data_IF_873230224048
#
_entry.id   IF_873230224048
#
_cell.length_a   1.000
_cell.length_b   1.000
_cell.length_c   1.000
_cell.angle_alpha   90.00
_cell.angle_beta   90.00
_cell.angle_gamma   90.00
#
_symmetry.space_group_name_H-M   'P 1'
#
loop_
_entity.id
_entity.type
_entity.pdbx_description
1 polymer ?
#
# COMPACT_ATOMS: atom_id res chain seq x y z
N UNK A 1 12.18 -5.16 19.12
CA UNK A 1 12.09 -6.98 18.79
C UNK A 1 11.10 -7.80 18.28
N UNK A 2 11.50 -8.29 17.68
CA UNK A 2 10.16 -9.64 17.77
C UNK A 2 10.32 -10.58 18.53
N UNK A 3 9.24 -10.94 18.41
CA UNK A 3 9.09 -12.97 19.68
C UNK A 3 8.40 -13.65 18.93
N UNK A 4 8.70 -14.99 18.96
CA UNK A 4 7.62 -15.80 18.75
C UNK A 4 7.41 -17.14 19.19
N UNK A 5 6.85 -17.74 19.43
CA UNK A 5 6.35 -18.73 20.32
C UNK A 5 5.50 -19.83 19.62
N UNK A 6 6.31 -20.64 19.16
CA UNK A 6 5.82 -22.08 18.49
C UNK A 6 5.71 -23.60 18.65
N UNK A 7 4.98 -24.65 18.87
CA UNK A 7 5.20 -25.62 19.18
C UNK A 7 6.48 -26.24 18.18
N UNK A 8 7.68 -27.28 18.66
CA UNK A 8 8.56 -28.29 18.24
C UNK A 8 8.06 -29.89 18.11
N UNK A 9 8.24 -29.71 16.46
CA UNK A 9 7.58 -31.14 16.19
C UNK A 9 9.17 -31.09 14.97
N UNK A 10 8.69 -32.36 14.43
CA UNK A 10 9.94 -32.81 13.03
C UNK A 10 9.93 -32.15 12.07
N UNK A 11 8.85 -31.18 11.94
CA UNK A 11 8.58 -30.19 10.27
C UNK A 11 9.63 -28.71 10.89
N UNK A 12 9.73 -29.03 12.57
CA UNK A 12 10.82 -27.53 13.12
C UNK A 12 11.93 -27.67 12.42
N UNK A 13 12.74 -26.69 11.91
CA UNK A 13 14.42 -26.56 11.76
C UNK A 13 14.80 -26.04 13.00
N UNK A 14 15.97 -26.89 13.46
CA UNK A 14 16.86 -26.16 14.30
C UNK A 14 17.14 -24.54 13.66
N UNK A 15 17.13 -23.57 14.63
CA UNK A 15 17.54 -22.13 14.54
C UNK A 15 19.12 -21.89 14.08
N UNK A 16 19.40 -22.32 12.53
CA UNK A 16 20.70 -22.40 12.44
C UNK A 16 20.97 -21.01 11.71
N UNK A 17 20.04 -20.16 11.78
CA UNK A 17 20.15 -18.72 11.58
C UNK A 17 19.18 -18.11 12.20
N UNK A 18 19.97 -16.53 12.99
CA UNK A 18 19.37 -15.48 13.98
C UNK A 18 19.76 -14.07 12.82
N UNK A 19 19.51 -13.14 13.70
CA UNK A 19 19.18 -12.02 12.95
C UNK A 19 20.60 -11.25 13.10
N UNK A 20 21.42 -11.73 14.16
CA UNK A 20 23.24 -11.89 14.23
C UNK A 20 24.03 -12.43 12.35
N UNK A 21 23.45 -13.62 12.20
CA UNK A 21 23.76 -14.46 11.30
C UNK A 21 23.16 -13.96 9.78
N UNK A 22 22.09 -13.12 9.65
CA UNK A 22 21.32 -12.61 8.82
C UNK A 22 22.43 -11.42 8.49
N UNK A 23 22.21 -10.38 9.18
CA UNK A 23 22.92 -9.08 8.92
C UNK A 23 24.63 -9.40 8.23
N UNK A 24 24.98 -10.01 9.23
CA UNK A 24 26.70 -10.14 8.62
C UNK A 24 26.69 -11.46 7.44
N UNK A 25 26.10 -12.21 7.48
CA UNK A 25 26.38 -13.58 6.16
C UNK A 25 25.26 -13.24 5.57
N UNK A 26 24.19 -13.53 5.38
CA UNK A 26 22.62 -13.93 4.63
C UNK A 26 22.39 -13.04 4.22
N UNK A 27 22.10 -11.90 4.69
CA UNK A 27 21.50 -10.59 3.92
C UNK A 27 22.66 -10.67 2.77
N UNK A 28 23.90 -10.53 2.58
CA UNK A 28 25.11 -10.03 1.59
C UNK A 28 25.99 -11.00 1.07
N UNK A 29 25.75 -12.52 1.22
CA UNK A 29 26.74 -13.26 0.10
C UNK A 29 25.57 -14.09 -0.45
N UNK A 30 26.06 -14.39 -1.27
CA UNK A 30 24.90 -15.65 -2.37
C UNK A 30 25.21 -17.02 -2.28
N UNK A 31 24.09 -16.78 -2.10
CA UNK A 31 23.86 -18.80 -1.89
C UNK A 31 23.21 -19.35 -0.90
N UNK A 32 23.07 -20.38 -0.48
CA UNK A 32 22.46 -21.10 0.59
C UNK A 32 23.95 -21.32 1.76
N UNK A 33 23.67 -20.71 2.62
CA UNK A 33 25.07 -21.26 3.71
C UNK A 33 24.72 -22.07 4.84
N UNK A 34 25.36 -22.92 5.00
CA UNK A 34 25.15 -23.83 5.93
C UNK A 34 25.37 -23.46 7.65
N UNK A 35 24.39 -23.48 8.36
CA UNK A 35 24.79 -23.33 9.54
C UNK A 35 25.49 -22.13 9.87
N UNK A 36 24.78 -20.80 9.42
CA UNK A 36 25.28 -19.85 9.51
C UNK A 36 25.76 -18.66 10.98
N UNK A 37 25.44 -19.40 11.56
CA UNK A 37 26.04 -19.26 13.18
C UNK A 37 26.93 -19.89 13.80
N UNK A 38 27.55 -20.73 13.21
CA UNK A 38 28.73 -21.47 13.13
C UNK A 38 29.73 -20.78 12.96
N UNK A 39 29.55 -19.38 11.68
CA UNK A 39 30.59 -18.36 11.77
C UNK A 39 30.38 -17.30 12.50
N UNK A 40 29.51 -17.30 13.47
CA UNK A 40 29.23 -15.87 14.08
C UNK A 40 29.35 -16.54 15.82
N UNK A 41 28.95 -17.26 16.50
CA UNK A 41 29.24 -17.72 17.36
C UNK A 41 30.22 -18.49 18.07
N UNK A 42 31.23 -19.19 16.82
CA UNK A 42 32.20 -19.67 17.41
C UNK A 42 33.75 -18.64 16.91
N UNK A 43 34.69 -18.93 17.56
CA UNK A 43 35.99 -18.10 17.58
C UNK A 43 37.36 -19.11 17.36
N UNK A 44 38.49 -18.92 16.29
CA UNK A 44 39.82 -19.91 16.61
C UNK A 44 40.41 -19.95 15.05
N UNK A 45 41.54 -20.02 15.09
CA UNK A 45 42.34 -20.54 13.26
C UNK A 45 41.38 -21.08 12.51
N UNK A 46 40.50 -22.14 13.01
CA UNK A 46 39.58 -22.94 12.17
C UNK A 46 38.62 -22.35 11.73
N UNK A 47 38.02 -21.91 12.33
CA UNK A 47 36.72 -20.57 12.28
C UNK A 47 37.36 -19.75 11.31
N UNK A 48 38.60 -18.83 11.41
CA UNK A 48 38.74 -17.84 10.78
C UNK A 48 39.11 -18.55 8.92
N UNK A 49 39.87 -19.71 9.08
CA UNK A 49 39.73 -20.44 7.91
C UNK A 49 38.53 -20.73 7.21
N UNK A 50 37.43 -21.01 7.65
CA UNK A 50 36.25 -21.50 7.53
C UNK A 50 35.28 -20.14 6.65
N UNK A 51 35.87 -18.89 7.61
CA UNK A 51 35.16 -17.89 7.39
C UNK A 51 35.52 -17.11 5.46
N UNK A 52 36.94 -17.26 5.99
CA UNK A 52 37.89 -16.83 4.83
C UNK A 52 37.39 -17.18 3.42
N UNK A 53 37.11 -19.18 3.57
CA UNK A 53 36.70 -19.88 2.22
C UNK A 53 35.22 -19.36 1.92
N UNK A 54 34.53 -19.51 3.13
CA UNK A 54 33.01 -18.83 2.81
C UNK A 54 33.06 -17.69 2.07
N UNK A 55 33.84 -16.30 2.19
CA UNK A 55 34.13 -15.26 1.42
C UNK A 55 34.06 -15.28 0.23
N UNK A 56 35.70 -16.50 0.18
CA UNK A 56 35.72 -17.01 -1.50
C UNK A 56 34.43 -17.58 -2.70
N UNK A 57 34.29 -18.27 -1.65
CA UNK A 57 33.09 -19.09 -2.20
C UNK A 57 31.56 -18.52 -2.44
N UNK A 58 31.23 -17.54 -1.55
CA UNK A 58 29.88 -16.55 -1.63
C UNK A 58 29.58 -15.35 -1.52
N UNK A 59 31.36 -14.73 -1.35
CA UNK A 59 31.71 -13.10 -1.69
C UNK A 59 30.79 -13.11 -2.73
N UNK A 60 30.43 -11.77 -3.29
CA UNK A 60 29.93 -11.17 -4.56
C UNK A 60 30.30 -9.30 -4.27
N UNK A 61 30.53 -8.94 -5.16
CA UNK A 61 30.72 -7.14 -5.28
C UNK A 61 29.59 -6.41 -5.87
N UNK A 62 28.39 -6.19 -4.71
CA UNK A 62 27.35 -5.27 -4.51
C UNK A 62 27.91 -3.80 -5.75
N UNK A 63 28.53 -3.37 -5.07
CA UNK A 63 29.41 -2.22 -5.60
C UNK A 63 30.60 -2.14 -5.65
N UNK A 64 31.53 -1.10 -6.82
CA UNK A 64 32.87 -0.97 -6.83
C UNK A 64 33.08 1.03 -6.09
N UNK A 65 33.95 0.39 -5.69
CA UNK A 65 34.60 1.71 -4.73
C UNK A 65 34.96 2.87 -6.21
N UNK A 66 35.37 2.38 -7.01
CA UNK A 66 35.08 3.58 -7.97
C UNK A 66 34.03 4.07 -8.49
N UNK A 67 33.06 3.22 -8.17
CA UNK A 67 32.01 4.03 -8.79
C UNK A 67 31.33 4.93 -7.57
N UNK A 68 31.72 4.28 -6.22
CA UNK A 68 31.04 5.47 -5.34
C UNK A 68 32.03 6.78 -5.14
N UNK A 69 32.95 6.47 -5.19
CA UNK A 69 34.13 7.82 -5.48
C UNK A 69 33.97 8.28 -6.81
N UNK A 70 33.50 7.84 -7.40
CA UNK A 70 32.86 8.87 -8.89
C UNK A 70 31.63 9.42 -9.04
N UNK A 71 30.49 9.46 -7.81
CA UNK A 71 29.34 9.51 -7.78
C UNK A 71 28.35 8.71 -8.68
N UNK A 72 28.73 8.00 -9.31
CA UNK A 72 28.07 6.94 -10.60
C UNK A 72 27.18 5.94 -9.80
N UNK A 73 26.37 6.38 -8.68
CA UNK A 73 25.50 5.77 -8.63
C UNK A 73 23.93 5.89 -9.73
N UNK A 74 23.94 4.98 -10.33
CA UNK A 74 22.40 5.14 -10.98
C UNK A 74 21.65 4.02 -10.05
N UNK A 75 20.26 4.48 -10.39
CA UNK A 75 19.17 3.90 -9.74
C UNK A 75 18.20 3.21 -10.68
N UNK A 76 18.49 1.57 -10.77
CA UNK A 76 17.33 1.51 -11.86
C UNK A 76 16.15 1.36 -11.43
N UNK A 77 15.62 1.57 -10.07
CA UNK A 77 14.11 1.99 -9.60
C UNK A 77 14.40 2.97 -9.04
N UNK A 78 13.09 4.07 -9.09
CA UNK A 78 12.97 5.19 -8.20
C UNK A 78 13.18 4.71 -6.80
N UNK A 79 13.64 5.32 -5.58
CA UNK A 79 13.42 5.16 -4.65
C UNK A 79 11.87 6.20 -4.22
N UNK A 80 11.42 5.16 -3.42
CA UNK A 80 9.95 5.55 -2.81
C UNK A 80 10.47 6.00 -1.22
N UNK A 81 10.43 7.33 -1.24
CA UNK A 81 10.82 8.21 0.09
C UNK A 81 9.53 8.58 0.47
N UNK A 82 8.70 9.21 -0.20
CA UNK A 82 7.19 9.83 0.41
C UNK A 82 6.11 8.71 0.36
N UNK A 83 6.01 7.91 -0.62
CA UNK A 83 5.09 7.01 -0.63
C UNK A 83 5.16 6.13 -1.80
N UNK A 84 3.74 5.23 -2.24
CA UNK A 84 4.55 4.44 -3.40
C UNK A 84 4.14 5.09 -4.70
N UNK A 85 4.77 4.98 -5.68
CA UNK A 85 5.11 5.38 -7.10
C UNK A 85 4.37 4.41 -8.00
N UNK A 86 3.49 5.12 -8.83
CA UNK A 86 2.63 4.19 -9.58
C UNK A 86 3.12 4.57 -11.12
N UNK A 87 3.60 3.43 -11.32
CA UNK A 87 4.41 3.81 -12.69
C UNK A 87 3.63 3.68 -14.16
N UNK A 88 3.77 4.63 -15.32
CA UNK A 88 2.74 4.85 -16.48
C UNK A 88 3.57 4.87 -17.35
N UNK A 89 2.43 4.36 -18.90
CA UNK A 89 3.23 5.12 -19.98
C UNK A 89 2.28 5.52 -21.34
N UNK A 90 2.24 6.64 -21.72
CA UNK A 90 1.15 7.03 -22.93
C UNK A 90 2.09 7.22 -24.16
N UNK A 91 1.05 6.80 -25.02
CA UNK A 91 1.64 6.38 -26.24
C UNK A 91 0.54 6.77 -27.45
N UNK A 92 1.05 7.12 -28.38
CA UNK A 92 0.02 7.29 -29.44
C UNK A 92 -0.90 6.16 -29.95
N UNK A 93 -2.20 5.84 -30.32
CA UNK A 93 -2.86 4.59 -30.83
C UNK A 93 -2.62 4.33 -31.68
N UNK A 94 -2.42 4.87 -32.63
CA UNK A 94 -1.64 4.56 -34.02
C UNK A 94 -0.59 3.95 -34.26
N UNK A 95 0.30 4.57 -33.77
CA UNK A 95 1.46 4.43 -34.24
C UNK A 95 2.66 3.71 -33.00
N UNK A 96 2.26 3.56 -31.63
CA UNK A 96 2.58 3.17 -30.54
C UNK A 96 3.95 3.91 -29.85
N UNK A 97 4.21 5.39 -31.09
CA UNK A 97 4.98 5.99 -30.40
C UNK A 97 4.89 6.93 -28.92
N UNK A 98 6.06 6.93 -28.18
CA UNK A 98 5.48 7.95 -27.24
C UNK A 98 5.37 9.14 -27.00
N UNK A 99 4.27 10.00 -26.26
CA UNK A 99 4.18 10.99 -26.18
C UNK A 99 4.72 11.76 -25.20
N UNK A 100 5.47 12.93 -25.32
CA UNK A 100 6.05 14.15 -25.06
C UNK A 100 5.17 14.69 -24.22
N UNK A 101 5.24 15.43 -23.12
CA UNK A 101 4.77 16.49 -22.61
C UNK A 101 2.80 16.55 -22.46
N UNK A 102 2.45 15.68 -22.17
CA UNK A 102 1.29 15.40 -21.56
C UNK A 102 0.92 15.26 -20.23
N UNK A 103 -0.29 16.19 -19.86
CA UNK A 103 -0.80 16.39 -18.26
C UNK A 103 -1.86 15.17 -18.33
N UNK A 104 -1.11 14.30 -16.98
CA UNK A 104 -2.49 13.38 -16.96
C UNK A 104 -2.60 12.96 -15.51
N UNK A 105 -3.78 12.84 -14.82
CA UNK A 105 -4.38 12.48 -13.95
C UNK A 105 -4.22 11.05 -13.53
N UNK A 106 -4.42 10.59 -12.39
CA UNK A 106 -3.97 9.44 -11.60
C UNK A 106 -5.52 10.04 -10.11
N UNK A 107 -6.32 9.04 -10.31
CA UNK A 107 -7.02 9.17 -9.31
C UNK A 107 -7.71 8.11 -8.74
N UNK A 108 -7.68 8.28 -7.29
CA UNK A 108 -8.32 6.88 -6.63
C UNK A 108 -9.92 7.44 -6.51
N UNK A 109 -11.08 7.58 -6.61
CA UNK A 109 -12.36 7.62 -6.53
C UNK A 109 -12.51 7.27 -5.14
N UNK A 110 -13.58 7.57 -4.29
CA UNK A 110 -14.32 7.77 -2.79
C UNK A 110 -14.55 8.48 -1.88
N UNK A 111 -14.98 8.76 -1.30
CA UNK A 111 -15.46 9.64 -0.06
C UNK A 111 -13.78 10.50 0.38
N UNK A 112 -13.01 9.88 0.29
CA UNK A 112 -11.68 10.54 0.92
C UNK A 112 -11.17 9.79 -0.49
N UNK A 113 -11.11 10.63 -1.55
CA UNK A 113 -10.32 10.34 -2.94
C UNK A 113 -8.97 10.77 -2.73
N UNK A 114 -7.93 10.05 -3.64
CA UNK A 114 -6.62 10.77 -3.86
C UNK A 114 -6.65 11.34 -5.24
N UNK A 115 -5.78 12.31 -5.96
CA UNK A 115 -5.49 12.79 -7.09
C UNK A 115 -3.81 13.19 -6.66
N UNK A 116 -3.52 12.33 -8.09
CA UNK A 116 -1.94 12.62 -8.23
C UNK A 116 -1.95 13.34 -10.16
N UNK A 117 -0.92 13.87 -10.07
CA UNK A 117 -0.80 14.26 -11.60
C UNK A 117 0.99 13.82 -12.15
N UNK A 118 0.66 13.75 -13.36
CA UNK A 118 2.50 13.35 -14.02
C UNK A 118 1.94 14.24 -15.09
N UNK A 119 2.94 14.57 -15.98
CA UNK A 119 3.71 15.43 -17.01
C UNK A 119 4.56 13.90 -17.75
N UNK A 120 3.91 13.15 -19.02
CA UNK A 120 4.94 12.60 -19.56
C UNK A 120 6.31 13.31 -20.64
N UNK A 121 7.63 11.80 -20.01
CA UNK A 121 8.51 12.74 -20.82
C UNK A 121 8.90 11.88 -22.16
N UNK A 122 9.86 12.55 -22.44
CA UNK A 122 10.42 12.28 -23.89
C UNK A 122 10.12 10.27 -24.22
N UNK A 123 9.78 9.28 -23.06
CA UNK A 123 9.87 7.92 -23.35
C UNK A 123 8.09 7.98 -23.00
N UNK A 124 7.53 8.97 -23.21
CA UNK A 124 6.06 8.67 -22.74
C UNK A 124 6.30 8.42 -21.50
N UNK A 125 7.09 8.44 -20.59
CA UNK A 125 6.71 7.74 -18.97
C UNK A 125 6.19 8.50 -18.06
N UNK A 126 5.56 7.81 -17.06
CA UNK A 126 3.99 8.82 -16.28
C UNK A 126 4.98 8.14 -14.83
N UNK A 127 4.72 9.11 -13.63
CA UNK A 127 5.19 8.79 -12.46
C UNK A 127 4.12 9.28 -11.72
N UNK A 128 3.29 9.17 -10.50
CA UNK A 128 2.32 9.32 -9.52
C UNK A 128 2.79 8.53 -8.36
N UNK A 129 3.05 9.52 -7.43
CA UNK A 129 3.35 10.07 -6.30
C UNK A 129 2.06 9.33 -5.22
N UNK A 130 1.61 8.70 -4.92
CA UNK A 130 0.90 8.13 -4.06
C UNK A 130 0.96 7.79 -2.94
N UNK A 131 0.40 8.50 -1.53
CA UNK A 131 0.04 8.68 -0.08
C UNK A 131 -0.55 7.44 0.80
N UNK A 132 -0.10 6.86 1.73
CA UNK A 132 -1.37 6.10 2.26
C UNK A 132 -2.46 5.00 1.14
N UNK A 133 -1.89 4.44 0.16
CA UNK A 133 -2.48 4.04 -0.76
C UNK A 133 -2.39 2.23 -0.66
N UNK A 134 -3.18 1.96 -0.22
CA UNK A 134 -3.26 0.28 0.79
C UNK A 134 -4.00 -0.53 0.58
N UNK A 135 -4.19 -1.85 -0.02
CA UNK A 135 -4.87 -2.73 -0.35
C UNK A 135 -4.94 -2.67 -1.82
N UNK A 136 -6.13 -3.44 -2.67
CA UNK A 136 -6.86 -3.23 -3.71
C UNK A 136 -7.35 -1.83 -4.09
N UNK A 137 -7.50 -0.94 -4.80
CA UNK A 137 -8.32 0.10 -5.16
C UNK A 137 -8.63 0.26 -6.99
N UNK A 138 -9.67 1.08 -7.13
CA UNK A 138 -9.86 1.14 -8.45
C UNK A 138 -9.60 2.65 -8.64
N UNK A 139 -8.42 2.44 -9.40
CA UNK A 139 -7.68 3.75 -9.75
C UNK A 139 -7.93 4.24 -11.61
N UNK A 140 -8.60 5.68 -11.33
CA UNK A 140 -8.82 6.25 -13.03
C UNK A 140 -7.73 7.23 -13.36
N UNK A 141 -7.47 6.91 -14.65
CA UNK A 141 -6.04 7.44 -15.17
C UNK A 141 -6.31 8.23 -16.57
N UNK A 142 -6.37 9.70 -16.45
CA UNK A 142 -7.20 10.32 -18.23
C UNK A 142 -6.21 11.45 -17.91
N UNK A 143 -5.76 12.02 -19.33
CA UNK A 143 -6.23 13.39 -19.86
C UNK A 143 -6.96 14.15 -20.05
N UNK A 144 -6.48 15.42 -20.70
CA UNK A 144 -7.49 16.22 -20.83
C UNK A 144 -8.10 15.64 -22.29
N UNK A 145 -8.93 14.68 -22.45
CA UNK A 145 -9.30 14.37 -23.88
C UNK A 145 -9.88 15.18 -25.01
N UNK A 146 -10.42 16.18 -24.46
CA UNK A 146 -11.41 17.36 -25.12
C UNK A 146 -9.41 18.09 -26.15
N UNK A 147 -8.70 18.20 -25.93
CA UNK A 147 -7.31 18.58 -26.25
C UNK A 147 -7.37 17.25 -27.47
N UNK A 148 -6.91 16.20 -26.82
CA UNK A 148 -6.45 15.05 -27.52
C UNK A 148 -6.81 13.60 -27.51
N UNK A 149 -7.41 13.40 -28.46
CA UNK A 149 -7.85 11.78 -27.93
C UNK A 149 -6.82 10.55 -28.74
N UNK A 150 -5.98 11.15 -29.70
CA UNK A 150 -4.93 10.25 -30.30
C UNK A 150 -4.03 8.98 -29.18
N UNK A 151 -4.18 9.25 -27.75
CA UNK A 151 -2.94 8.56 -26.92
C UNK A 151 -4.04 7.56 -26.30
N UNK A 152 -2.71 6.70 -25.88
CA UNK A 152 -3.28 5.58 -25.11
C UNK A 152 -2.52 5.84 -23.70
N UNK A 153 -2.74 5.21 -22.64
CA UNK A 153 -2.36 5.11 -21.10
C UNK A 153 -2.58 3.62 -20.87
N UNK A 154 -0.95 3.11 -20.26
CA UNK A 154 -0.95 2.15 -19.48
C UNK A 154 -0.26 2.27 -18.35
N UNK A 155 -0.68 1.61 -17.18
CA UNK A 155 -0.16 1.49 -15.64
C UNK A 155 0.80 0.65 -16.05
N UNK A 156 1.76 0.50 -15.84
CA UNK A 156 3.03 -0.60 -15.56
C UNK A 156 2.75 -0.85 -14.27
N UNK A 157 2.78 -2.51 -14.28
CA UNK A 157 2.92 -3.94 -13.46
C UNK A 157 4.01 -3.68 -12.23
N UNK A 158 3.58 -2.94 -11.14
CA UNK A 158 4.42 -2.59 -9.71
C UNK A 158 5.59 -3.79 -9.45
N UNK A 159 5.27 -5.37 -10.05
CA UNK A 159 6.14 -6.30 -9.59
C UNK A 159 6.88 -6.37 -10.13
N UNK A 160 8.18 -7.05 -9.86
CA UNK A 160 9.58 -7.25 -10.62
C UNK A 160 9.09 -8.54 -11.56
N UNK A 161 9.61 -8.89 -12.88
CA UNK A 161 9.07 -9.28 -13.63
C UNK A 161 10.65 -10.92 -13.84
N UNK A 162 11.72 -9.88 -13.41
CA UNK A 162 12.81 -10.74 -12.61
C UNK A 162 12.77 -11.82 -11.96
N UNK A 163 12.62 -13.36 -12.51
CA UNK A 163 12.75 -14.59 -11.60
C UNK A 163 14.40 -14.77 -11.25
N UNK A 164 14.64 -15.56 -10.51
CA UNK A 164 15.45 -16.33 -10.24
C UNK A 164 15.90 -17.72 -11.59
N UNK A 165 16.96 -17.38 -12.03
CA UNK A 165 17.36 -18.76 -13.15
C UNK A 165 18.10 -19.83 -11.76
N UNK A 166 17.47 -20.10 -10.68
CA UNK A 166 17.99 -20.91 -10.05
C UNK A 166 17.12 -22.10 -10.21
N UNK A 167 17.37 -23.45 -10.28
CA UNK A 167 16.61 -24.63 -10.17
C UNK A 167 16.37 -24.35 -8.99
N UNK A 168 14.31 -24.96 -8.79
CA UNK A 168 14.07 -25.35 -7.11
C UNK A 168 14.75 -26.82 -6.76
N UNK A 169 15.40 -26.87 -5.48
CA UNK A 169 15.55 -27.98 -4.93
C UNK A 169 14.46 -28.68 -4.52
N UNK A 170 14.04 -29.88 -5.17
CA UNK A 170 13.61 -31.04 -4.94
C UNK A 170 13.21 -31.28 -3.74
N UNK A 171 11.75 -31.27 -3.16
CA UNK A 171 10.90 -31.32 -1.99
C UNK A 171 10.91 -33.01 -1.46
N UNK A 172 12.03 -33.25 -0.62
CA UNK A 172 12.44 -34.91 -0.29
C UNK A 172 11.40 -34.79 0.93
N UNK A 173 9.85 -35.11 0.73
CA UNK A 173 9.27 -35.85 2.12
C UNK A 173 9.14 -37.03 2.68
N UNK A 174 10.00 -37.23 3.75
CA UNK A 174 10.82 -38.04 4.54
C UNK A 174 9.12 -38.58 4.94
N UNK A 175 8.82 -40.01 5.14
CA UNK A 175 8.13 -40.98 5.73
C UNK A 175 7.92 -40.41 7.52
N UNK A 176 8.70 -40.06 7.54
CA UNK A 176 8.83 -39.69 9.15
C UNK A 176 8.60 -38.41 9.61
N UNK A 177 8.22 -37.84 8.66
CA UNK A 177 7.13 -36.19 8.62
C UNK A 177 6.14 -36.05 8.51
N UNK A 178 5.50 -37.47 8.34
CA UNK A 178 4.03 -37.78 7.81
C UNK A 178 3.04 -37.72 9.07
N UNK A 179 2.98 -37.42 10.36
CA UNK A 179 2.02 -37.16 11.05
C UNK A 179 2.19 -36.11 11.33
N UNK A 180 3.36 -35.46 11.36
CA UNK A 180 2.92 -34.12 11.82
C UNK A 180 2.64 -32.93 10.73
N UNK A 181 2.96 -33.43 9.49
CA UNK A 181 2.20 -32.86 8.32
C UNK A 181 0.98 -33.28 8.72
N UNK A 182 -0.42 -34.34 8.58
CA UNK A 182 -1.34 -34.66 8.92
C UNK A 182 -1.64 -33.90 9.85
N UNK A 183 -0.96 -33.83 11.44
CA UNK A 183 -1.31 -33.23 12.36
C UNK A 183 -1.28 -31.62 12.08
N UNK A 184 -0.26 -31.13 11.17
CA UNK A 184 -0.30 -29.65 11.56
C UNK A 184 -2.01 -28.98 10.22
N UNK A 185 -1.88 -29.88 9.40
CA UNK A 185 -3.10 -29.87 8.29
C UNK A 185 -4.09 -29.84 8.64
N UNK A 186 -4.52 -30.84 9.81
CA UNK A 186 -5.92 -30.98 10.99
C UNK A 186 -5.69 -29.58 11.78
N UNK A 187 -4.84 -28.81 12.10
CA UNK A 187 -4.35 -27.83 13.18
C UNK A 187 -5.36 -26.95 12.00
N UNK A 188 -4.48 -26.44 10.98
CA UNK A 188 -4.78 -25.51 9.77
C UNK A 188 -6.20 -25.65 9.70
N UNK A 189 -6.74 -26.37 9.13
CA UNK A 189 -8.21 -26.53 8.76
C UNK A 189 -9.29 -26.00 9.88
N UNK A 190 -8.78 -26.75 11.21
CA UNK A 190 -10.12 -26.40 12.54
C UNK A 190 -9.44 -25.32 12.39
N UNK A 191 -8.40 -24.06 12.12
CA UNK A 191 -8.21 -22.61 12.27
C UNK A 191 -9.01 -21.89 11.19
N UNK A 192 -9.10 -22.40 10.37
CA UNK A 192 -9.92 -22.11 9.31
C UNK A 192 -11.34 -22.39 8.95
N UNK A 193 -11.61 -23.31 10.00
CA UNK A 193 -13.03 -23.17 10.07
C UNK A 193 -13.55 -22.82 11.28
N UNK A 194 -12.96 -22.32 12.08
CA UNK A 194 -13.57 -21.55 13.19
C UNK A 194 -13.15 -20.29 13.73
N UNK A 195 -11.77 -19.73 12.94
CA UNK A 195 -11.03 -18.40 13.31
C UNK A 195 -11.10 -17.77 11.85
N UNK A 196 -11.38 -18.07 10.93
CA UNK A 196 -11.05 -17.31 9.79
C UNK A 196 -11.41 -15.80 9.84
N UNK A 197 -12.65 -15.33 10.43
CA UNK A 197 -12.95 -14.30 10.53
C UNK A 197 -11.74 -13.17 11.15
N UNK A 198 -11.24 -13.84 12.11
CA UNK A 198 -9.90 -13.21 13.12
C UNK A 198 -8.66 -13.48 12.42
N UNK A 199 -8.37 -14.49 11.59
CA UNK A 199 -7.19 -15.09 10.74
C UNK A 199 -7.38 -13.35 9.50
N UNK A 200 -7.76 -13.13 9.01
CA UNK A 200 -8.03 -12.01 7.80
C UNK A 200 -8.63 -10.21 8.68
N UNK A 201 -8.20 -10.07 9.37
CA UNK A 201 -8.28 -9.01 10.23
C UNK A 201 -6.29 -8.05 9.67
N UNK A 202 -6.54 -6.74 9.55
CA UNK A 202 -5.69 -6.11 9.10
C UNK A 202 -5.84 -5.06 9.77
N UNK A 203 -4.19 -4.10 9.82
CA UNK A 203 -4.33 -2.86 10.77
C UNK A 203 -4.15 -1.85 9.32
N UNK A 204 -5.41 -1.19 9.68
CA UNK A 204 -5.12 -0.18 8.64
C UNK A 204 -4.67 1.14 9.34
N UNK A 205 -3.70 1.25 8.61
CA UNK A 205 -2.79 2.75 9.15
C UNK A 205 -4.01 3.75 9.51
N UNK A 206 -3.51 4.67 10.87
CA UNK A 206 -4.41 5.35 11.21
C UNK A 206 -4.34 6.77 10.30
N UNK A 207 -5.06 7.35 9.72
CA UNK A 207 -5.33 8.57 8.38
C UNK A 207 -5.44 9.60 9.43
N UNK A 208 -4.77 9.94 9.86
CA UNK A 208 -5.23 11.31 11.09
C UNK A 208 -5.67 12.73 9.91
N UNK A 209 -5.36 12.69 9.00
CA UNK A 209 -6.02 13.81 7.80
C UNK A 209 -6.78 13.42 7.16
N UNK A 210 -8.12 13.82 7.20
CA UNK A 210 -9.41 13.06 6.53
C UNK A 210 -9.67 14.42 5.29
N UNK A 211 -8.85 15.63 5.68
CA UNK A 211 -9.17 16.99 4.60
C UNK A 211 -9.12 16.49 2.99
N UNK A 212 -9.34 16.86 2.09
CA UNK A 212 -9.12 16.73 0.89
C UNK A 212 -7.79 17.32 0.26
N UNK A 213 -7.16 16.95 -0.72
CA UNK A 213 -6.07 17.35 -1.42
C UNK A 213 -5.56 19.11 -1.48
N UNK A 214 -7.20 19.63 -1.78
CA UNK A 214 -7.51 21.16 -2.07
C UNK A 214 -7.28 22.22 -0.30
N UNK A 215 -7.46 21.20 0.66
CA UNK A 215 -7.69 21.65 1.95
C UNK A 215 -9.05 21.95 2.57
N UNK A 216 -9.13 23.12 2.97
CA UNK A 216 -10.70 23.68 3.33
C UNK A 216 -11.15 24.40 2.26
N UNK A 217 -12.48 24.05 1.71
CA UNK A 217 -12.85 24.61 0.10
C UNK A 217 -13.27 26.26 1.23
N UNK A 218 -13.64 27.23 0.25
CA UNK A 218 -13.98 28.52 0.18
C UNK A 218 -15.97 28.04 0.03
N UNK A 219 -16.25 27.52 -0.64
CA UNK A 219 -17.65 27.37 -0.09
C UNK A 219 -17.90 25.99 -0.36
N UNK A 220 -18.62 25.94 0.60
CA UNK A 220 -19.08 24.46 0.85
C UNK A 220 -21.27 24.21 1.27
N UNK A 221 -22.04 23.12 -0.04
CA UNK A 221 -23.53 23.20 0.15
C UNK A 221 -23.09 21.46 0.21
N UNK A 222 -24.04 21.49 1.08
CA UNK A 222 -24.61 19.96 1.32
C UNK A 222 -26.26 20.29 0.91
N UNK A 223 -26.69 19.19 -0.31
CA UNK A 223 -27.78 19.54 -1.13
C UNK A 223 -29.27 19.22 -0.03
N UNK A 224 -28.75 18.47 0.62
CA UNK A 224 -30.01 18.34 1.65
C UNK A 224 -30.42 19.22 2.47
N UNK A 225 -29.21 20.55 2.82
CA UNK A 225 -29.96 21.75 3.37
C UNK A 225 -30.50 21.95 2.25
N UNK A 226 -30.81 22.21 1.17
CA UNK A 226 -31.15 23.30 0.26
C UNK A 226 -32.77 22.67 -0.63
N UNK A 227 -33.72 23.21 -1.19
CA UNK A 227 -34.51 23.00 -1.84
C UNK A 227 -33.93 22.04 -3.16
N UNK A 228 -34.25 20.75 -3.04
CA UNK A 228 -33.84 19.57 -4.23
C UNK A 228 -34.10 20.19 -5.33
N UNK A 229 -33.90 20.36 -6.27
CA UNK A 229 -34.02 21.43 -7.75
C UNK A 229 -33.99 19.85 -8.78
N UNK A 230 -34.74 19.83 -9.66
CA UNK A 230 -34.55 18.61 -10.89
C UNK A 230 -33.66 18.66 -11.49
N UNK A 231 -32.52 19.76 -11.90
CA UNK A 231 -31.24 19.60 -12.71
C UNK A 231 -30.45 19.99 -12.02
N UNK A 232 -29.28 19.76 -11.98
CA UNK A 232 -27.96 20.24 -11.85
C UNK A 232 -27.65 21.51 -12.07
N UNK A 233 -28.30 21.74 -13.43
CA UNK A 233 -28.06 23.67 -13.90
C UNK A 233 -29.08 24.53 -12.97
N UNK A 234 -30.43 23.84 -12.40
CA UNK A 234 -30.72 24.81 -11.20
C UNK A 234 -29.93 24.84 -10.02
N UNK A 235 -29.68 23.94 -9.51
CA UNK A 235 -28.61 23.93 -8.18
C UNK A 235 -27.39 25.14 -8.88
N UNK A 236 -26.68 24.77 -9.82
CA UNK A 236 -25.44 25.64 -9.97
C UNK A 236 -25.80 27.17 -10.25
N UNK A 237 -27.20 27.84 -10.61
CA UNK A 237 -27.69 28.77 -10.41
C UNK A 237 -28.21 29.64 -9.21
N UNK A 238 -28.70 28.50 -8.59
CA UNK A 238 -30.09 29.36 -7.85
C UNK A 238 -28.67 29.52 -6.31
N UNK A 239 -28.00 28.56 -5.97
CA UNK A 239 -27.65 28.47 -4.68
C UNK A 239 -26.05 28.17 -4.56
N UNK A 240 -25.20 27.58 -5.82
CA UNK A 240 -24.29 27.34 -5.50
C UNK A 240 -23.24 29.01 -5.87
N UNK A 241 -22.88 29.33 -4.99
CA UNK A 241 -22.22 30.55 -4.70
C UNK A 241 -20.50 30.50 -5.47
N UNK A 242 -19.47 31.22 -6.02
CA UNK A 242 -18.22 31.35 -6.71
C UNK A 242 -17.83 30.27 -7.31
N UNK A 243 -18.91 30.85 -8.28
CA UNK A 243 -19.29 29.83 -9.79
C UNK A 243 -20.14 30.36 -10.35
N UNK A 244 -19.77 30.41 -11.80
CA UNK A 244 -20.88 31.28 -12.77
C UNK A 244 -20.74 29.98 -13.74
N UNK A 245 -22.14 30.04 -14.09
CA UNK A 245 -22.21 28.71 -14.99
C UNK A 245 -23.05 29.74 -16.29
N UNK A 246 -22.80 29.37 -17.50
CA UNK A 246 -22.45 29.83 -18.47
C UNK A 246 -23.13 29.08 -20.02
N UNK A 247 -23.92 29.21 -20.77
CA UNK A 247 -24.45 28.37 -22.12
C UNK A 247 -23.89 28.91 -23.18
N UNK A 248 -22.89 28.38 -24.11
CA UNK A 248 -22.27 29.12 -24.51
C UNK A 248 -22.08 28.19 -26.11
N UNK A 249 -22.75 28.64 -27.25
CA UNK A 249 -22.81 27.37 -28.31
C UNK A 249 -23.54 25.73 -27.88
N UNK A 250 -24.41 26.03 -27.56
CA UNK A 250 -24.81 24.51 -27.30
C UNK A 250 -24.40 24.03 -25.66
N UNK A 251 -22.90 24.66 -25.19
CA UNK A 251 -22.08 24.08 -24.43
C UNK A 251 -22.19 24.59 -23.25
N UNK A 252 -22.21 23.73 -21.61
CA UNK A 252 -21.91 24.65 -20.42
C UNK A 252 -20.77 25.17 -20.04
N UNK A 253 -20.15 25.95 -19.26
CA UNK A 253 -19.07 26.74 -19.13
C UNK A 253 -19.29 26.80 -17.63
N UNK A 254 -18.34 26.59 -17.30
CA UNK A 254 -17.81 26.77 -15.53
C UNK A 254 -16.90 28.13 -15.58
N UNK A 255 -16.77 28.66 -14.89
CA UNK A 255 -15.51 30.27 -14.39
C UNK A 255 -15.90 30.09 -12.87
N UNK A 256 -14.38 30.12 -12.17
CA UNK A 256 -14.55 30.60 -10.79
C UNK A 256 -14.50 31.81 -10.70
N UNK A 257 -14.92 32.40 -9.59
CA UNK A 257 -14.94 33.29 -9.12
C UNK A 257 -13.19 33.99 -8.38
N UNK A 258 -12.16 34.64 -9.14
CA UNK A 258 -11.40 35.17 -8.26
C UNK A 258 -11.11 35.40 -7.24
N UNK A 259 -11.32 35.33 -5.86
CA UNK A 259 -11.39 36.19 -4.73
C UNK A 259 -10.70 37.39 -4.53
N UNK A 260 -9.36 37.07 -4.55
CA UNK A 260 -8.06 37.56 -4.44
C UNK A 260 -8.16 38.76 -5.22
N UNK A 261 -8.57 38.73 -6.68
CA UNK A 261 -8.81 39.56 -8.06
C UNK A 261 -10.16 40.19 -7.83
N UNK A 262 -11.29 39.83 -7.17
CA UNK A 262 -12.72 40.14 -7.34
C UNK A 262 -13.01 39.96 -8.44
N UNK A 263 -12.92 39.22 -9.16
CA UNK A 263 -13.59 38.68 -10.94
C UNK A 263 -13.36 37.06 -11.20
N UNK A 264 -13.91 36.82 -12.14
CA UNK A 264 -14.07 35.33 -12.75
C UNK A 264 -12.55 34.82 -13.25
N UNK A 265 -12.27 34.15 -13.31
CA UNK A 265 -10.62 33.38 -13.87
C UNK A 265 -11.26 33.28 -15.35
N UNK A 266 -10.37 33.55 -15.79
CA UNK A 266 -10.55 33.07 -18.12
C UNK A 266 -10.60 31.71 -18.17
N UNK A 267 -9.88 30.77 -17.46
CA UNK A 267 -9.79 29.42 -17.57
C UNK A 267 -10.77 28.39 -16.87
N UNK A 268 -10.99 27.28 -17.57
CA UNK A 268 -12.03 26.30 -16.90
C UNK A 268 -11.24 26.02 -15.41
N UNK A 269 -12.16 25.68 -13.89
CA UNK A 269 -11.77 25.09 -13.09
C UNK A 269 -11.47 23.66 -13.18
N UNK A 270 -10.52 23.24 -12.43
CA UNK A 270 -10.67 21.93 -12.52
C UNK A 270 -12.18 21.19 -11.79
N UNK A 271 -12.48 20.56 -12.31
CA UNK A 271 -13.60 19.84 -12.10
C UNK A 271 -13.75 18.43 -11.63
N UNK A 272 -14.12 18.10 -10.38
CA UNK A 272 -13.96 16.99 -10.21
C UNK A 272 -15.34 15.92 -9.71
N UNK A 273 -15.20 14.95 -10.04
CA UNK A 273 -16.58 13.94 -9.51
C UNK A 273 -15.78 13.14 -8.25
N UNK A 274 -16.02 12.93 -6.87
CA UNK A 274 -15.19 11.68 -6.70
C UNK A 274 -14.03 11.82 -6.41
N UNK A 275 -13.68 13.09 -6.68
CA UNK A 275 -11.59 13.23 -6.85
C UNK A 275 -11.61 12.89 -8.28
N UNK A 276 -12.20 12.93 -9.17
CA UNK A 276 -12.02 12.08 -10.34
C UNK A 276 -12.02 13.26 -11.83
N UNK A 277 -11.07 13.70 -12.33
CA UNK A 277 -11.46 15.40 -13.08
C UNK A 277 -12.44 14.88 -13.70
N UNK A 278 -13.14 15.81 -14.53
CA UNK A 278 -13.91 15.83 -15.30
C UNK A 278 -13.53 17.17 -16.43
N UNK A 279 -13.29 16.68 -17.61
CA UNK A 279 -12.96 17.70 -18.30
C UNK A 279 -14.06 18.46 -19.15
N UNK A 280 -15.24 18.03 -19.45
CA UNK A 280 -16.14 18.37 -19.83
C UNK A 280 -17.10 18.80 -19.15
N UNK A 281 -17.69 19.93 -18.62
CA UNK A 281 -18.82 20.53 -17.89
C UNK A 281 -20.38 19.56 -18.41
N UNK A 282 -20.57 19.48 -19.64
CA UNK A 282 -21.60 19.00 -19.78
C UNK A 282 -21.95 17.68 -19.30
N UNK A 283 -21.07 17.13 -18.77
CA UNK A 283 -21.56 15.54 -18.33
C UNK A 283 -21.81 16.05 -16.57
N UNK A 284 -20.91 16.90 -15.90
CA UNK A 284 -21.55 17.07 -15.01
C UNK A 284 -22.64 17.71 -14.55
N UNK A 285 -23.45 18.74 -15.79
CA UNK A 285 -23.86 19.45 -15.72
C UNK A 285 -25.80 18.25 -15.25
N UNK A 286 -25.42 17.65 -16.42
CA UNK A 286 -26.69 16.64 -16.72
C UNK A 286 -26.77 15.43 -15.83
N UNK A 287 -26.25 15.66 -14.88
CA UNK A 287 -25.92 14.24 -13.83
C UNK A 287 -27.62 14.86 -13.16
N UNK A 288 -27.91 13.71 -12.41
CA UNK A 288 -29.17 13.79 -11.88
C UNK A 288 -28.98 14.50 -10.05
N UNK A 289 -29.14 15.59 -9.34
CA UNK A 289 -29.11 16.45 -8.29
C UNK A 289 -28.66 15.30 -7.58
N UNK A 290 -30.04 14.69 -7.54
CA UNK A 290 -30.42 13.55 -6.27
C UNK A 290 -28.90 12.53 -5.57
N UNK A 291 -28.03 12.49 -6.87
CA UNK A 291 -26.96 11.52 -6.78
C UNK A 291 -25.70 12.39 -5.88
N UNK A 292 -25.70 13.50 -5.59
CA UNK A 292 -24.92 14.71 -5.01
C UNK A 292 -25.17 15.03 -3.52
N UNK A 293 -24.55 14.35 -2.93
CA UNK A 293 -24.46 14.68 -1.43
C UNK A 293 -23.90 16.24 -0.99
N UNK A 294 -23.11 16.57 -1.61
CA UNK A 294 -22.19 17.84 -1.71
C UNK A 294 -21.13 18.72 -2.63
N UNK A 295 -21.28 19.49 -3.01
CA UNK A 295 -20.07 20.87 -3.74
C UNK A 295 -19.72 21.63 -3.28
N UNK A 296 -18.29 21.41 -3.35
CA UNK A 296 -16.95 22.29 -2.90
C UNK A 296 -16.46 23.19 -3.94
N UNK A 297 -16.48 24.35 -2.94
CA UNK A 297 -15.56 25.04 -4.41
C UNK A 297 -15.12 25.83 -3.60
N UNK A 298 -13.49 25.97 -4.48
CA UNK A 298 -12.47 26.84 -4.26
C UNK A 298 -12.25 27.50 -5.17
N UNK A 299 -12.09 29.07 -4.71
CA UNK A 299 -12.17 30.30 -5.26
C UNK A 299 -10.24 30.87 -5.85
N UNK A 300 -9.64 30.44 -4.96
CA UNK A 300 -8.22 30.52 -5.49
C UNK A 300 -7.64 29.73 -6.47
N UNK A 301 -6.70 30.54 -7.19
CA UNK A 301 -5.70 29.49 -8.03
C UNK A 301 -5.25 28.33 -7.08
N UNK A 302 -5.08 27.05 -7.65
CA UNK A 302 -4.41 25.56 -6.98
C UNK A 302 -3.37 25.31 -7.72
N UNK A 303 -2.45 24.44 -7.38
CA UNK A 303 -1.41 23.97 -8.02
C UNK A 303 -1.40 22.47 -7.29
N UNK A 304 -1.25 21.48 -8.38
CA UNK A 304 -1.45 20.12 -8.34
C UNK A 304 0.53 19.65 -8.76
N UNK A 305 0.91 19.58 -8.36
CA UNK A 305 2.56 19.27 -8.85
C UNK A 305 2.79 20.11 -10.26
N UNK A 306 2.91 19.94 -11.11
CA UNK A 306 3.12 20.64 -12.47
C UNK A 306 1.89 21.47 -13.14
N UNK A 307 0.79 21.10 -12.77
CA UNK A 307 -0.58 21.80 -12.93
C UNK A 307 -0.75 22.94 -12.05
N UNK A 308 -1.69 23.73 -13.09
CA UNK A 308 -2.30 24.88 -11.77
C UNK A 308 -3.73 24.59 -12.54
N UNK A 309 -4.81 25.08 -11.62
CA UNK A 309 -6.00 24.79 -11.89
C UNK A 309 -6.84 26.20 -11.46
N UNK A 310 -7.58 27.00 -12.36
CA UNK A 310 -8.48 28.21 -11.75
C UNK A 310 -9.70 28.07 -10.99
N UNK A 311 -9.05 27.89 -10.21
CA UNK A 311 -10.62 27.31 -8.56
C UNK A 311 -10.61 25.92 -9.12
N UNK A 312 -11.39 25.43 -7.92
CA UNK A 312 -12.13 23.49 -7.88
C UNK A 312 -13.00 24.04 -8.00
N UNK A 313 -13.99 23.09 -8.27
CA UNK A 313 -15.67 22.42 -8.09
C UNK A 313 -15.48 21.08 -8.25
N UNK A 314 -15.84 20.46 -6.79
CA UNK A 314 -15.67 19.35 -6.29
C UNK A 314 -16.89 18.89 -5.80
N UNK A 315 -17.70 17.86 -6.73
CA UNK A 315 -19.20 17.25 -6.36
C UNK A 315 -18.61 15.81 -6.01
N UNK A 316 -19.79 15.51 -5.37
CA UNK A 316 -19.39 14.15 -3.85
C UNK A 316 -20.85 13.34 -3.95
N UNK A 317 -20.63 12.35 -4.52
CA UNK A 317 -21.67 11.29 -4.70
C UNK A 317 -21.89 10.67 -3.11
N UNK A 318 -23.56 10.41 -2.70
CA UNK A 318 -23.58 9.80 -1.43
C UNK A 318 -22.53 8.48 -0.54
N UNK A 319 -22.22 7.67 -1.89
CA UNK A 319 -21.62 6.53 -1.69
C UNK A 319 -19.94 6.90 -1.98
N UNK A 320 -19.66 7.87 -2.79
CA UNK A 320 -18.44 8.11 -3.84
C UNK A 320 -17.82 7.11 -4.41
N UNK A 321 -18.68 6.65 -5.13
CA UNK A 321 -18.62 5.33 -6.36
C UNK A 321 -19.02 6.22 -8.07
N UNK A 322 -18.94 7.58 -8.01
CA UNK A 322 -19.55 7.87 -8.80
C UNK A 322 -20.71 8.05 -8.88
N UNK A 323 -21.62 7.11 -8.76
CA UNK A 323 -22.93 6.62 -8.68
C UNK A 323 -23.64 6.86 -10.20
N UNK A 324 -22.77 5.85 -11.13
CA UNK A 324 -23.18 5.60 -12.47
C UNK A 324 -22.81 6.61 -13.66
N UNK A 325 -22.06 7.69 -13.19
CA UNK A 325 -21.65 9.17 -13.84
C UNK A 325 -20.93 8.17 -14.51
N UNK A 326 -20.60 8.76 -16.39
CA UNK A 326 -19.94 8.46 -17.20
C UNK A 326 -18.75 8.76 -17.69
N UNK A 327 -17.50 8.35 -16.97
CA UNK A 327 -16.28 8.70 -17.86
C UNK A 327 -15.99 8.68 -19.04
N UNK A 328 -14.89 9.55 -18.81
CA UNK A 328 -14.63 9.72 -20.76
C UNK A 328 -13.76 8.22 -21.46
N UNK A 329 -14.64 7.74 -22.42
CA UNK A 329 -14.02 6.36 -23.31
C UNK A 329 -12.97 6.18 -23.21
N UNK A 330 -11.81 7.02 -23.05
CA UNK A 330 -10.66 6.88 -23.20
C UNK A 330 -9.87 7.27 -21.69
N UNK A 331 -10.48 7.19 -20.87
CA UNK A 331 -10.16 6.94 -19.44
C UNK A 331 -9.75 5.22 -19.20
N UNK A 332 -8.95 5.48 -18.60
CA UNK A 332 -7.90 3.94 -18.38
C UNK A 332 -8.85 3.82 -16.61
N UNK A 333 -9.54 2.49 -16.63
CA UNK A 333 -9.53 1.98 -15.28
C UNK A 333 -9.35 0.97 -15.14
N UNK A 334 -9.10 0.66 -14.04
CA UNK A 334 -8.23 -0.55 -13.61
C UNK A 334 -8.45 -0.76 -11.50
N UNK A 335 -8.17 -1.82 -11.82
CA UNK A 335 -8.16 -2.21 -10.21
C UNK A 335 -6.26 -2.28 -10.09
N UNK A 336 -5.66 -1.19 -9.07
CA UNK A 336 -4.69 -1.53 -8.95
C UNK A 336 -4.05 -1.95 -7.16
N UNK A 337 -3.38 -2.83 -7.15
CA UNK A 337 -2.80 -3.58 -5.97
C UNK A 337 -1.64 -1.97 -5.27
N UNK A 338 -2.57 -1.30 -4.00
CA UNK A 338 -1.13 -0.77 -3.33
C UNK A 338 -0.53 -1.69 -2.61
N UNK A 339 0.30 -0.42 -1.18
CA UNK A 339 0.90 -1.16 -0.41
C UNK A 339 -0.04 -2.08 0.25
N UNK A 340 0.56 -3.02 0.46
CA UNK A 340 0.13 -4.12 1.49
C UNK A 340 -0.22 -4.01 2.82
N UNK A 341 -1.12 -4.03 3.84
CA UNK A 341 -2.04 -3.84 4.91
C UNK A 341 -1.08 -5.11 5.45
N UNK A 342 -1.17 -4.58 6.86
CA UNK A 342 -0.50 -5.29 7.91
C UNK A 342 -1.10 -6.38 8.47
N UNK A 343 -0.91 -7.87 8.50
CA UNK A 343 -2.55 -8.31 9.36
C UNK A 343 -1.53 -8.83 10.35
N UNK A 344 -3.02 -8.46 11.16
CA UNK A 344 -3.09 -8.85 12.81
C UNK A 344 -2.55 -9.95 13.28
N UNK A 345 -1.67 -10.10 13.87
CA UNK A 345 -1.55 -11.95 14.57
C UNK A 345 -2.37 -12.14 15.51
N UNK A 346 -3.79 -13.08 14.94
CA UNK A 346 -4.44 -13.75 16.00
C UNK A 346 -4.06 -14.46 16.79
N UNK A 347 -4.16 -14.20 18.13
CA UNK A 347 -3.87 -14.62 19.71
C UNK A 347 -4.87 -14.74 20.56
N UNK A 348 -6.05 -15.79 20.59
CA UNK A 348 -7.06 -15.94 21.55
C UNK A 348 -6.88 -15.73 23.07
N UNK A 349 -8.05 -14.86 23.19
CA UNK A 349 -8.00 -14.95 25.09
C UNK A 349 -8.81 -15.55 25.18
N UNK A 350 -8.57 -16.28 27.12
CA UNK A 350 -9.20 -16.63 27.36
C UNK A 350 -9.55 -16.42 29.30
N UNK A 351 -10.57 -14.82 29.07
CA UNK A 351 -10.45 -14.66 30.28
C UNK A 351 -11.53 -14.86 30.66
N UNK A 352 -12.82 -14.78 29.85
CA UNK A 352 -14.36 -14.76 30.10
C UNK A 352 -14.78 -16.11 30.46
N UNK A 353 -15.70 -16.53 31.03
CA UNK A 353 -16.53 -17.57 31.66
C UNK A 353 -16.86 -18.46 29.99
N UNK A 354 -17.67 -17.54 28.99
CA UNK A 354 -17.85 -17.67 27.92
C UNK A 354 -16.68 -18.57 26.69
N UNK A 355 -15.04 -17.73 27.19
CA UNK A 355 -14.45 -18.37 25.91
C UNK A 355 -13.70 -19.44 27.15
N UNK A 356 -13.65 -19.47 28.66
CA UNK A 356 -13.00 -20.52 29.28
C UNK A 356 -14.10 -21.81 28.50
N UNK A 357 -14.98 -21.41 28.99
CA UNK A 357 -16.41 -22.86 28.14
C UNK A 357 -16.44 -23.17 27.17
N UNK A 358 -15.94 -22.55 26.10
CA UNK A 358 -15.73 -23.13 25.11
C UNK A 358 -15.20 -24.36 24.23
N UNK A 359 -16.44 -25.30 23.49
CA UNK A 359 -15.81 -26.02 22.80
C UNK A 359 -14.83 -25.88 21.65
N UNK A 360 -14.81 -25.08 21.22
CA UNK A 360 -13.92 -24.54 19.79
C UNK A 360 -12.68 -25.48 20.28
N UNK A 361 -12.11 -26.06 19.51
CA UNK A 361 -10.65 -26.69 19.48
C UNK A 361 -9.95 -25.81 19.09
N UNK A 362 -8.69 -25.44 19.87
CA UNK A 362 -7.45 -24.77 19.55
C UNK A 362 -6.62 -25.86 19.48
N UNK A 363 -6.25 -25.59 18.25
CA UNK A 363 -5.09 -26.36 17.31
C UNK A 363 -3.74 -25.61 16.76
N UNK A 364 -3.61 -24.56 17.41
CA UNK A 364 -2.60 -23.82 16.93
C UNK A 364 -1.50 -24.13 17.35
N UNK A 365 -0.06 -24.19 16.77
CA UNK A 365 1.36 -24.55 16.73
C UNK A 365 1.80 -23.23 16.92
N UNK A 366 1.41 -22.03 15.87
CA UNK A 366 2.13 -20.57 16.82
C UNK A 366 1.07 -19.99 17.35
N UNK A 367 1.70 -19.89 18.60
CA UNK A 367 1.13 -19.59 20.07
C UNK A 367 0.92 -17.64 20.09
N UNK A 368 1.86 -17.51 19.61
CA UNK A 368 2.04 -16.23 19.52
C UNK A 368 3.08 -15.56 18.85
N UNK A 369 3.23 -14.40 18.05
CA UNK A 369 4.14 -13.43 17.48
C UNK A 369 3.85 -11.62 17.65
N UNK A 370 4.66 -11.06 17.80
CA UNK A 370 5.28 -9.94 17.88
C UNK A 370 6.28 -9.65 16.76
N UNK A 371 5.91 -8.27 16.07
CA UNK A 371 7.75 -7.86 15.07
C UNK A 371 7.90 -6.90 15.89
N UNK A 372 7.06 -6.29 16.93
CA UNK A 372 7.68 -4.98 16.83
C UNK A 372 7.19 -4.07 18.72
N UNK A 373 7.68 -5.10 19.85
CA UNK A 373 7.70 -5.15 20.97
C UNK A 373 9.01 -4.39 20.68
N UNK A 374 8.50 -2.91 21.70
CA UNK A 374 9.69 -2.54 22.62
C UNK A 374 9.51 -2.39 23.87
N UNK A 375 10.67 -2.58 24.74
CA UNK A 375 11.10 -2.38 26.02
C UNK A 375 10.73 -0.99 26.15
N UNK A 376 10.78 -1.17 27.98
CA UNK A 376 10.82 0.08 28.40
C UNK A 376 12.47 0.74 28.97
N UNK A 377 12.54 1.48 29.41
CA UNK A 377 13.69 2.86 29.93
C UNK A 377 14.75 1.46 30.74
N UNK A 378 13.98 0.07 31.61
CA UNK A 378 15.27 -0.51 32.01
C UNK A 378 15.28 -2.09 31.32
N UNK A 379 14.87 -2.02 30.30
CA UNK A 379 14.87 -2.94 28.98
C UNK A 379 14.31 -4.05 29.59
N UNK A 380 12.69 -3.83 29.55
CA UNK A 380 11.88 -4.97 30.25
C UNK A 380 10.56 -4.98 29.75
N UNK A 381 9.48 -5.91 29.33
CA UNK A 381 8.47 -5.69 28.58
C UNK A 381 8.08 -7.34 28.96
N UNK A 382 6.43 -6.79 29.91
CA UNK A 382 5.84 -8.30 30.35
C UNK A 382 4.84 -8.43 28.58
N UNK A 383 5.02 -9.68 28.63
CA UNK A 383 4.17 -10.40 27.51
C UNK A 383 3.28 -11.54 27.98
N UNK A 384 1.97 -11.36 27.51
CA UNK A 384 0.94 -12.54 27.68
C UNK A 384 0.34 -13.18 27.07
N UNK A 385 0.62 -14.45 26.93
CA UNK A 385 -0.29 -15.12 25.56
C UNK A 385 -1.17 -16.42 26.72
N UNK A 386 -1.80 -17.16 25.25
CA UNK A 386 -2.46 -18.77 26.01
C UNK A 386 -2.07 -19.52 25.17
N UNK A 387 -1.54 -20.67 25.58
CA UNK A 387 -1.14 -22.12 25.46
C UNK A 387 -2.75 -22.76 24.03
N UNK A 388 -2.35 -23.20 23.48
CA UNK A 388 -3.45 -24.17 22.87
C UNK A 388 -3.66 -25.36 23.23
N UNK A 389 -4.80 -26.38 22.92
CA UNK A 389 -5.09 -27.45 23.61
C UNK A 389 -3.50 -28.63 23.30
N UNK A 390 -2.90 -28.27 21.96
CA UNK A 390 -2.04 -29.46 22.32
C UNK A 390 -0.62 -29.35 23.42
N UNK A 391 -0.62 -30.26 23.56
CA UNK A 391 0.89 -30.64 24.36
C UNK A 391 2.02 -31.00 23.55
N UNK A 392 3.21 -30.39 24.41
CA UNK A 392 4.53 -30.59 23.85
C UNK A 392 5.39 -29.61 24.44
N UNK A 393 6.45 -29.10 23.38
CA UNK A 393 7.72 -28.61 23.89
C UNK A 393 7.33 -27.36 22.94
N UNK A 394 7.37 -26.25 23.66
CA UNK A 394 7.55 -25.04 22.87
C UNK A 394 8.76 -24.13 22.86
N UNK A 395 9.47 -23.56 21.57
CA UNK A 395 10.03 -22.57 21.35
C UNK A 395 9.45 -21.33 21.28
N UNK A 396 10.68 -20.22 22.86
CA UNK A 396 10.00 -18.83 22.17
C UNK A 396 11.62 -18.08 21.70
N UNK A 397 11.59 -17.52 20.56
CA UNK A 397 12.51 -16.79 20.12
C UNK A 397 12.40 -15.41 20.22
N UNK A 398 13.33 -14.72 20.75
CA UNK A 398 13.49 -12.86 20.83
C UNK A 398 14.72 -13.08 19.97
N UNK A 399 14.21 -12.00 19.48
CA UNK A 399 15.59 -10.83 17.86
C UNK A 399 15.14 -10.05 18.32
N UNK A 400 16.20 -8.65 18.07
CA UNK A 400 15.63 -7.55 18.22
C UNK A 400 16.91 -6.80 17.55
N UNK A 401 16.74 -5.43 17.41
CA UNK A 401 17.87 -4.64 17.34
C UNK A 401 17.62 -3.22 18.20
N UNK A 402 18.85 -2.70 19.16
CA UNK A 402 18.27 -0.80 19.41
C UNK A 402 18.23 -0.19 18.66
N UNK A 403 18.14 1.01 18.79
CA UNK A 403 18.42 2.14 17.67
C UNK A 403 19.56 2.30 17.27
N UNK A 404 20.70 1.80 18.34
CA UNK A 404 22.05 2.09 17.93
C UNK A 404 23.08 0.72 16.82
N UNK A 405 22.05 0.41 15.97
CA UNK A 405 21.76 -0.76 15.74
C UNK A 405 23.00 -2.23 16.15
N UNK A 406 22.91 -2.36 17.51
CA UNK A 406 23.21 -3.62 17.85
C UNK A 406 22.43 -4.60 18.49
N UNK A 407 22.31 -5.68 17.86
CA UNK A 407 21.58 -6.93 17.23
C UNK A 407 21.84 -8.11 18.43
N UNK A 408 20.68 -8.35 18.50
CA UNK A 408 20.74 -9.76 19.47
C UNK A 408 19.83 -10.75 19.44
N UNK A 409 19.85 -12.10 19.69
CA UNK A 409 18.88 -12.94 19.35
C UNK A 409 18.87 -14.15 20.98
N UNK A 410 17.85 -14.74 20.91
CA UNK A 410 17.78 -15.23 22.23
C UNK A 410 16.63 -16.40 21.83
N UNK A 411 16.61 -17.71 22.80
CA UNK A 411 15.77 -18.81 22.59
C UNK A 411 15.94 -19.55 23.79
N UNK A 412 14.65 -20.04 23.88
CA UNK A 412 14.21 -20.91 24.91
C UNK A 412 13.14 -21.98 24.90
N UNK A 413 13.21 -23.04 25.71
CA UNK A 413 11.80 -23.99 25.32
C UNK A 413 11.04 -24.00 26.71
N UNK A 414 9.96 -24.46 26.65
CA UNK A 414 9.44 -24.97 27.86
C UNK A 414 7.85 -26.25 27.35
N UNK A 415 7.57 -26.66 28.32
CA UNK A 415 6.53 -27.91 28.18
C UNK A 415 5.47 -27.40 28.53
N UNK A 416 4.42 -27.55 27.47
CA UNK A 416 3.00 -27.75 27.81
C UNK A 416 2.60 -29.23 28.44
N UNK A 417 2.06 -29.41 29.64
CA UNK A 417 1.62 -30.46 29.69
C UNK A 417 0.19 -30.50 30.53
N UNK A 418 -0.74 -31.67 30.75
CA UNK A 418 -2.02 -32.10 30.71
C UNK A 418 -1.84 -31.39 32.52
#
# INVERSE_FOLDING_TARGET
>A
MSVSVYRIDSLSNSQDADILSYFWLTSDLQGTIESPQYYINNNGPEVDAAVDNLMLTHGWRRFRWDDVFQNKVAFEFIPEYEGHVIGGRITNKKTDQPIENVVTYLSSPGTKFQISSSISNKKGQLLYDVKNFYGSNEVVVQADNQKDTSYRIDILNPFSEKYSSRPFTDIDISESLRDDIVSRSIGMQVQNAYSNDYLQRFDAPYMQDTTAFYGVPDYKFFLDEYTRFNTMEEVMREYVTGVSLRKQKQKFILRNFNDPYHGFFDDDPLILMDGVPVFDADRVITMDPLKIKKIEVMTRRYYLGPISASGIVSYTTYKGDMDGFQLDPNALVVEYEGLQLQREFYSPVYETEKQISSRVPDFRNLLFWSGDVKTDEHGKKQLSFYSSDQQGKYMVVIQGITGEGRAGSQSFTFDVVK
#
